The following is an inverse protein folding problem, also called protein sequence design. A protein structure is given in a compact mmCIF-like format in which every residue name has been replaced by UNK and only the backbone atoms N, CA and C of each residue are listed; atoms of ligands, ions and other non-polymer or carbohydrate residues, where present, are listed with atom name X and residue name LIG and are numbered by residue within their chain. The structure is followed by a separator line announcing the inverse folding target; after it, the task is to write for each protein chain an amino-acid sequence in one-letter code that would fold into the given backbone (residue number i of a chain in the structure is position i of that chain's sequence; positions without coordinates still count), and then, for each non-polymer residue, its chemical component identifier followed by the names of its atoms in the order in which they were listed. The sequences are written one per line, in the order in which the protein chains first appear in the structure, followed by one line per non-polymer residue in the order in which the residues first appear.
data_IF_389541391567
#
_entry.id   IF_389541391567
#
_cell.length_a   1.000
_cell.length_b   1.000
_cell.length_c   1.000
_cell.angle_alpha   90.00
_cell.angle_beta   90.00
_cell.angle_gamma   90.00
#
_symmetry.space_group_name_H-M   'P 1'
#
loop_
_entity.id
_entity.type
_entity.pdbx_description
1 polymer ?
#
# COMPACT_ATOMS: atom_id res chain seq x y z
N UNK A 1 -26.04 4.91 -0.73
CA UNK A 1 -25.19 5.21 -1.48
C UNK A 1 -25.33 6.27 -2.43
N UNK A 2 -25.25 5.48 -3.99
CA UNK A 2 -25.47 6.27 -4.92
C UNK A 2 -26.72 7.37 -5.56
N UNK A 3 -27.57 7.32 -4.68
CA UNK A 3 -28.52 8.15 -4.71
C UNK A 3 -28.26 9.24 -4.16
N UNK A 4 -27.50 9.18 -2.95
CA UNK A 4 -26.68 10.49 -1.94
C UNK A 4 -25.35 11.45 -2.62
N UNK A 5 -24.54 10.44 -3.65
CA UNK A 5 -23.68 11.00 -4.77
C UNK A 5 -24.13 11.34 -5.61
N UNK A 6 -25.08 11.62 -6.49
CA UNK A 6 -26.00 12.38 -7.40
C UNK A 6 -26.60 11.53 -8.55
N UNK A 7 -26.22 10.32 -8.40
CA UNK A 7 -26.84 8.99 -9.03
C UNK A 7 -28.16 8.94 -9.24
N UNK A 8 -29.02 9.04 -10.56
CA UNK A 8 -29.95 8.81 -10.81
C UNK A 8 -30.45 7.76 -10.26
N UNK A 9 -32.07 7.24 -10.28
CA UNK A 9 -32.88 6.09 -9.83
C UNK A 9 -32.47 5.07 -10.94
N UNK A 10 -32.74 5.56 -12.21
CA UNK A 10 -32.42 4.74 -13.40
C UNK A 10 -31.12 4.02 -13.57
N UNK A 11 -30.73 4.90 -13.34
CA UNK A 11 -28.81 4.52 -13.19
C UNK A 11 -27.96 3.36 -12.45
N UNK A 12 -29.18 3.49 -10.90
CA UNK A 12 -28.62 2.39 -9.99
C UNK A 12 -29.77 1.23 -10.76
N UNK A 13 -31.02 1.64 -10.65
CA UNK A 13 -31.75 0.16 -11.22
C UNK A 13 -31.27 -0.70 -12.45
N UNK A 14 -30.59 -0.41 -12.91
CA UNK A 14 -29.07 -0.51 -14.66
C UNK A 14 -28.29 -1.47 -13.82
N UNK A 15 -27.54 -0.60 -13.00
CA UNK A 15 -26.27 -1.64 -12.63
C UNK A 15 -27.10 -2.66 -11.70
N UNK A 16 -27.87 -2.40 -10.50
CA UNK A 16 -28.65 -3.62 -9.69
C UNK A 16 -28.68 -5.13 -10.73
N UNK A 17 -29.41 -4.64 -11.82
CA UNK A 17 -30.04 -5.54 -12.78
C UNK A 17 -28.78 -6.05 -13.21
N UNK A 18 -27.77 -5.48 -13.68
CA UNK A 18 -26.32 -5.70 -13.86
C UNK A 18 -25.23 -6.26 -13.46
N UNK A 19 -25.53 -6.65 -11.83
CA UNK A 19 -24.77 -6.67 -11.23
C UNK A 19 -24.79 -8.13 -10.71
N UNK A 20 -24.49 -9.22 -10.19
CA UNK A 20 -24.09 -10.15 -9.46
C UNK A 20 -24.05 -10.38 -8.01
N UNK A 21 -23.53 -9.94 -7.51
CA UNK A 21 -22.82 -9.21 -6.05
C UNK A 21 -23.35 -7.60 -5.66
N UNK A 22 -23.63 -7.52 -4.07
CA UNK A 22 -23.54 -6.71 -3.67
C UNK A 22 -22.37 -5.73 -3.72
N UNK A 23 -21.16 -6.25 -4.01
CA UNK A 23 -19.62 -5.94 -4.24
C UNK A 23 -19.90 -5.28 -5.61
N UNK A 24 -20.08 -5.95 -6.66
CA UNK A 24 -20.25 -5.60 -7.71
C UNK A 24 -20.77 -4.57 -8.02
N UNK A 25 -22.19 -4.54 -7.45
CA UNK A 25 -23.08 -3.22 -7.32
C UNK A 25 -22.47 -1.74 -6.82
N UNK A 26 -21.93 -2.03 -5.23
CA UNK A 26 -20.69 -1.12 -5.11
C UNK A 26 -19.77 -0.68 -5.55
N UNK A 27 -18.79 -1.52 -6.63
CA UNK A 27 -17.92 -1.20 -7.13
C UNK A 27 -18.29 -0.16 -8.41
N UNK A 28 -19.28 -0.92 -9.14
CA UNK A 28 -20.01 0.01 -10.19
C UNK A 28 -20.61 1.22 -10.14
N UNK A 29 -21.38 1.87 -8.60
CA UNK A 29 -21.91 2.74 -8.35
C UNK A 29 -20.92 3.52 -8.08
N UNK A 30 -19.48 3.43 -7.15
CA UNK A 30 -18.12 4.08 -7.58
C UNK A 30 -17.64 4.42 -8.61
N UNK A 31 -17.95 3.24 -9.92
CA UNK A 31 -17.23 3.87 -10.93
C UNK A 31 -17.94 5.17 -11.83
N UNK A 32 -19.21 4.95 -11.31
CA UNK A 32 -20.33 5.75 -12.31
C UNK A 32 -20.32 7.26 -11.61
N UNK A 33 -19.72 7.22 -9.86
CA UNK A 33 -19.86 8.56 -9.63
C UNK A 33 -18.45 9.18 -9.60
N UNK A 34 -17.09 8.38 -10.03
CA UNK A 34 -16.04 9.02 -10.28
C UNK A 34 -15.75 9.15 -11.78
N UNK A 35 -16.70 8.68 -12.68
CA UNK A 35 -16.79 9.01 -14.08
C UNK A 35 -17.54 10.27 -14.14
N UNK A 36 -18.21 11.13 -12.55
CA UNK A 36 -18.93 12.23 -12.65
C UNK A 36 -20.48 11.82 -13.43
N UNK A 37 -20.96 10.90 -13.40
CA UNK A 37 -22.39 10.45 -14.32
C UNK A 37 -23.47 11.07 -13.70
N UNK A 38 -24.19 11.63 -14.64
CA UNK A 38 -25.89 12.15 -13.93
C UNK A 38 -25.36 13.92 -13.11
N UNK A 39 -26.01 13.47 -11.84
CA UNK A 39 -26.00 15.01 -10.86
C UNK A 39 -24.68 14.65 -10.21
N UNK A 40 -23.64 13.72 -10.02
CA UNK A 40 -22.26 14.31 -9.54
C UNK A 40 -21.51 15.42 -8.78
N UNK A 41 -21.83 16.16 -9.85
CA UNK A 41 -20.78 17.65 -9.91
C UNK A 41 -21.76 18.43 -9.06
N UNK A 42 -23.72 18.63 -8.87
CA UNK A 42 -24.33 19.08 -8.25
C UNK A 42 -24.33 18.89 -6.72
N UNK A 43 -23.50 17.36 -6.37
CA UNK A 43 -23.55 16.96 -5.36
C UNK A 43 -22.14 17.31 -4.58
N UNK A 44 -21.17 18.04 -4.90
CA UNK A 44 -19.82 18.35 -4.57
C UNK A 44 -18.71 17.53 -5.54
N UNK A 45 -19.03 17.25 -6.64
CA UNK A 45 -18.12 16.37 -7.40
C UNK A 45 -17.54 14.54 -6.97
N UNK A 46 -17.27 14.23 -7.86
CA UNK A 46 -16.20 12.87 -7.11
C UNK A 46 -14.54 13.13 -6.24
N UNK A 47 -15.56 13.88 -5.09
CA UNK A 47 -14.45 13.84 -4.11
C UNK A 47 -14.31 13.48 -3.01
N UNK A 48 -13.30 13.19 -2.22
CA UNK A 48 -13.29 11.98 -0.87
C UNK A 48 -14.06 13.38 0.20
N UNK A 49 -14.83 14.51 0.38
CA UNK A 49 -15.73 15.14 1.36
C UNK A 49 -17.13 14.63 0.84
N UNK A 50 -17.65 14.34 -0.47
CA UNK A 50 -18.63 14.14 -1.04
C UNK A 50 -19.63 13.00 -0.42
N UNK A 51 -18.10 11.70 -0.55
CA UNK A 51 -18.12 10.65 -0.50
C UNK A 51 -18.37 10.40 1.33
N UNK A 52 -17.52 11.03 1.72
CA UNK A 52 -17.55 11.30 3.41
C UNK A 52 -18.97 11.63 3.90
N UNK A 53 -19.02 12.89 3.26
CA UNK A 53 -20.84 13.30 3.45
C UNK A 53 -21.74 12.57 3.14
N UNK A 54 -21.62 11.62 1.96
CA UNK A 54 -23.00 10.96 1.76
C UNK A 54 -22.75 9.43 2.61
N UNK A 55 -21.51 9.36 3.08
CA UNK A 55 -21.65 8.03 3.99
C UNK A 55 -22.46 8.30 5.68
N UNK A 56 -21.63 9.66 6.03
CA UNK A 56 -22.64 10.50 7.06
C UNK A 56 -23.97 10.72 6.97
N UNK A 57 -24.40 10.70 5.91
CA UNK A 57 -25.92 11.10 5.69
C UNK A 57 -26.65 9.37 5.29
N UNK A 58 -25.64 8.72 5.80
CA UNK A 58 -26.77 6.54 5.39
C UNK A 58 -26.24 6.26 7.10
N UNK A 59 -25.76 7.37 8.32
CA UNK A 59 -25.33 6.56 9.22
C UNK A 59 -23.83 5.52 9.68
N UNK A 60 -23.48 5.61 8.04
CA UNK A 60 -21.93 4.57 7.92
C UNK A 60 -20.81 5.97 8.81
N UNK A 61 -20.98 6.43 9.79
CA UNK A 61 -20.11 6.87 10.25
C UNK A 61 -18.79 6.35 10.48
N UNK A 62 -18.47 5.12 10.72
CA UNK A 62 -16.79 4.57 10.81
C UNK A 62 -16.18 4.29 9.68
N UNK A 63 -17.32 3.79 8.57
CA UNK A 63 -16.81 3.63 7.40
C UNK A 63 -15.93 5.87 7.04
N UNK A 64 -16.35 6.62 7.35
CA UNK A 64 -16.54 7.75 6.79
C UNK A 64 -15.63 8.48 7.67
N UNK A 65 -15.24 8.05 9.25
CA UNK A 65 -14.62 8.86 9.89
C UNK A 65 -12.96 8.07 9.66
N UNK A 66 -13.24 6.96 9.05
CA UNK A 66 -11.87 6.02 8.71
C UNK A 66 -11.25 6.62 7.10
N UNK A 67 -12.03 6.99 6.60
CA UNK A 67 -11.63 7.61 5.08
C UNK A 67 -11.33 9.29 5.43
N UNK A 68 -11.97 10.00 6.23
CA UNK A 68 -11.05 11.48 6.45
C UNK A 68 -9.88 11.00 7.59
N UNK A 69 -9.55 10.08 8.13
CA UNK A 69 -8.58 9.28 8.74
C UNK A 69 -7.37 9.37 7.32
N UNK A 70 -7.77 8.32 6.35
CA UNK A 70 -6.67 8.19 5.82
C UNK A 70 -6.52 9.38 4.98
N UNK A 71 -7.34 9.94 4.64
CA UNK A 71 -7.27 11.64 3.66
C UNK A 71 -6.43 12.30 4.42
N UNK A 72 -6.14 12.79 5.92
CA UNK A 72 -5.05 13.07 6.50
C UNK A 72 -3.95 12.51 6.66
N UNK A 73 -3.93 11.53 6.71
CA UNK A 73 -2.43 10.45 6.92
C UNK A 73 -2.14 10.84 5.51
N UNK A 74 -2.56 11.17 4.23
CA UNK A 74 -2.00 11.46 3.27
C UNK A 74 -1.67 12.76 2.89
N UNK A 75 -2.08 13.47 3.46
CA UNK A 75 -1.80 14.74 3.31
C UNK A 75 -0.30 15.25 4.52
N UNK A 76 -0.50 14.29 5.46
CA UNK A 76 1.15 14.71 6.39
C UNK A 76 2.08 14.45 5.47
N UNK A 77 1.98 12.96 5.22
CA UNK A 77 2.90 11.88 4.48
C UNK A 77 3.86 13.01 3.42
N UNK A 78 3.30 14.29 2.57
CA UNK A 78 3.59 15.18 1.67
C UNK A 78 4.65 16.26 2.15
N UNK A 79 4.37 16.77 3.41
CA UNK A 79 5.05 17.90 3.99
C UNK A 79 6.68 17.30 4.53
N UNK A 80 7.25 17.03 4.22
CA UNK A 80 9.05 16.64 4.90
C UNK A 80 10.01 17.33 3.92
N UNK A 81 9.24 18.06 3.15
CA UNK A 81 10.43 19.42 2.65
C UNK A 81 9.79 20.78 2.98
N UNK A 82 10.06 20.88 4.09
CA UNK A 82 10.21 22.60 4.39
C UNK A 82 11.25 22.62 5.65
N UNK A 83 12.50 21.96 5.41
CA UNK A 83 13.54 22.73 6.14
C UNK A 83 13.45 24.04 6.91
N UNK A 84 13.33 24.34 7.90
CA UNK A 84 14.18 25.35 8.75
C UNK A 84 15.48 25.73 8.04
N UNK A 85 15.80 26.89 7.66
CA UNK A 85 16.98 27.49 7.82
C UNK A 85 16.65 29.15 8.15
N UNK A 86 16.38 29.67 9.44
CA UNK A 86 17.21 30.50 10.20
C UNK A 86 18.07 30.65 10.42
N UNK A 87 19.16 31.25 10.66
CA UNK A 87 20.37 31.87 11.32
C UNK A 87 21.43 32.62 10.32
N UNK A 88 21.24 33.25 10.71
CA UNK A 88 22.70 34.79 10.96
C UNK A 88 23.53 34.87 9.38
N UNK A 89 23.85 36.26 8.49
CA UNK A 89 24.43 37.06 8.97
C UNK A 89 25.86 36.94 8.39
N UNK A 90 25.85 37.98 7.25
CA UNK A 90 26.89 39.30 7.10
C UNK A 90 28.08 38.47 6.50
N UNK A 91 28.80 39.05 5.44
CA UNK A 91 30.31 39.14 5.07
C UNK A 91 30.54 39.18 3.62
N UNK A 92 29.88 40.37 2.47
CA UNK A 92 31.25 40.57 1.52
C UNK A 92 32.14 39.84 0.17
N UNK A 93 31.76 40.36 -0.71
CA UNK A 93 32.83 40.14 -1.57
C UNK A 93 33.43 39.44 -2.71
N UNK A 94 32.49 40.24 -3.96
CA UNK A 94 33.69 39.82 -4.98
C UNK A 94 33.28 38.61 -5.83
N UNK A 95 33.36 38.97 -7.41
CA UNK A 95 33.09 37.92 -8.84
C UNK A 95 34.34 37.16 -9.09
N UNK A 96 34.82 35.92 -9.52
CA UNK A 96 35.14 35.13 -10.79
C UNK A 96 35.44 33.88 -10.60
N UNK A 97 35.36 33.47 -11.59
CA UNK A 97 35.65 31.79 -11.95
C UNK A 97 37.00 31.25 -11.99
N UNK A 98 37.22 29.89 -11.80
CA UNK A 98 38.00 29.53 -13.14
C UNK A 98 38.03 28.02 -13.12
N UNK A 99 38.05 27.83 -14.55
CA UNK A 99 37.77 26.12 -15.15
C UNK A 99 39.37 25.87 -15.15
N UNK A 100 39.16 23.96 -14.88
CA UNK A 100 40.24 23.20 -15.11
C UNK A 100 39.94 22.18 -14.04
N UNK A 101 40.39 20.86 -14.23
CA UNK A 101 41.26 20.22 -14.95
C UNK A 101 41.11 18.73 -14.85
N UNK A 102 40.65 17.77 -15.69
CA UNK A 102 40.69 16.78 -16.24
C UNK A 102 41.76 15.79 -15.22
N UNK A 103 42.27 15.07 -14.48
CA UNK A 103 43.10 13.81 -14.43
C UNK A 103 42.36 12.44 -13.37
N UNK A 104 42.87 11.44 -14.35
CA UNK A 104 42.73 9.91 -13.28
C UNK A 104 43.38 9.21 -13.13
N UNK A 105 43.08 8.75 -12.00
CA UNK A 105 44.52 8.37 -11.00
C UNK A 105 43.41 7.10 -10.35
N UNK A 106 43.51 5.67 -11.13
CA UNK A 106 44.25 4.09 -10.66
C UNK A 106 42.93 3.71 -9.63
N UNK A 107 42.48 2.81 -10.01
CA UNK A 107 42.56 1.41 -9.49
C UNK A 107 42.68 0.89 -8.34
N UNK A 108 41.41 0.34 -8.68
CA UNK A 108 40.53 -0.83 -8.24
C UNK A 108 40.17 -1.99 -9.20
N UNK A 109 40.35 -3.30 -8.43
CA UNK A 109 39.60 -4.62 -9.23
C UNK A 109 38.44 -4.38 -9.30
N UNK A 110 37.40 -4.44 -10.17
CA UNK A 110 35.85 -4.14 -9.39
C UNK A 110 35.83 -5.24 -8.80
N UNK A 111 35.41 -5.45 -7.87
CA UNK A 111 34.56 -6.53 -6.95
C UNK A 111 33.35 -7.17 -7.89
N UNK A 112 34.16 -8.59 -8.58
CA UNK A 112 32.97 -9.37 -9.23
C UNK A 112 31.33 -9.06 -8.94
N UNK A 113 30.81 -8.72 -9.67
CA UNK A 113 29.73 -8.35 -9.22
C UNK A 113 28.77 -10.01 -9.25
N UNK A 114 28.87 -10.13 -7.70
CA UNK A 114 28.24 -11.12 -7.18
C UNK A 114 26.90 -11.00 -7.47
N UNK A 115 26.24 -11.91 -8.27
CA UNK A 115 25.18 -12.02 -9.37
C UNK A 115 24.18 -11.26 -8.22
N UNK A 116 23.87 -10.01 -8.97
CA UNK A 116 22.79 -9.22 -8.46
C UNK A 116 21.67 -10.25 -9.00
N UNK A 117 21.16 -11.07 -8.10
CA UNK A 117 19.71 -12.34 -8.17
C UNK A 117 18.67 -10.81 -8.25
N UNK A 118 18.56 -10.43 -9.76
CA UNK A 118 17.43 -10.17 -9.14
C UNK A 118 15.99 -10.51 -8.26
N UNK A 119 16.14 -9.70 -7.33
CA UNK A 119 15.03 -9.72 -6.50
C UNK A 119 13.83 -9.09 -6.91
N UNK A 120 12.87 -9.71 -7.48
CA UNK A 120 11.96 -9.37 -8.08
C UNK A 120 11.23 -8.07 -6.80
N UNK A 121 11.51 -6.45 -7.31
CA UNK A 121 10.72 -5.72 -5.86
C UNK A 121 9.22 -5.64 -6.40
N UNK A 122 8.46 -7.22 -5.72
CA UNK A 122 7.07 -7.29 -5.90
C UNK A 122 6.73 -7.17 -4.39
N UNK A 123 6.06 -6.41 -3.95
CA UNK A 123 5.29 -5.84 -2.85
C UNK A 123 4.40 -6.80 -2.49
N UNK A 124 4.56 -7.58 -1.12
CA UNK A 124 3.91 -8.73 -1.38
C UNK A 124 1.80 -8.03 -1.26
N UNK A 125 1.39 -9.12 -1.78
CA UNK A 125 -0.24 -9.12 -1.72
C UNK A 125 -0.80 -9.44 -0.77
N UNK A 126 -2.22 -8.61 -0.17
CA UNK A 126 -3.03 -9.46 0.76
C UNK A 126 -3.18 -10.52 0.76
N UNK A 127 -3.50 -11.43 -0.34
CA UNK A 127 -3.21 -12.92 0.04
C UNK A 127 -2.14 -13.54 0.25
N UNK A 128 -1.21 -12.94 -0.05
CA UNK A 128 0.32 -13.78 0.43
C UNK A 128 0.42 -13.51 2.19
N UNK A 129 -0.22 -12.13 2.35
CA UNK A 129 0.04 -12.00 3.91
C UNK A 129 -0.82 -13.03 4.44
N UNK A 130 -2.29 -13.40 4.15
CA UNK A 130 -3.11 -14.32 4.74
C UNK A 130 -2.71 -15.70 4.79
N UNK A 131 -2.06 -16.36 3.55
CA UNK A 131 -1.14 -17.33 3.54
C UNK A 131 -0.41 -17.66 4.38
N UNK A 132 0.46 -16.52 4.64
CA UNK A 132 1.39 -16.68 5.54
C UNK A 132 1.50 -16.88 6.58
N UNK A 133 0.16 -16.30 7.38
CA UNK A 133 -0.72 -16.26 8.98
C UNK A 133 -1.08 -17.45 8.79
N UNK A 134 -1.85 -17.94 8.13
CA UNK A 134 -1.55 -19.69 7.82
C UNK A 134 -0.50 -20.58 8.31
N UNK A 135 0.36 -20.02 7.12
CA UNK A 135 1.12 -21.26 7.63
C UNK A 135 2.06 -21.17 9.28
N UNK A 136 1.89 -19.53 9.67
CA UNK A 136 2.46 -19.30 11.10
C UNK A 136 1.39 -19.96 12.26
N UNK A 137 -0.03 -20.22 11.88
CA UNK A 137 -0.69 -20.81 12.95
C UNK A 137 -0.64 -22.36 12.35
N UNK A 138 -0.69 -23.18 11.08
CA UNK A 138 -0.16 -24.20 11.44
C UNK A 138 1.02 -25.14 11.99
N UNK A 139 1.63 -24.25 12.57
CA UNK A 139 3.66 -24.49 13.37
C UNK A 139 4.26 -25.03 11.85
N UNK A 140 3.61 -24.52 10.50
CA UNK A 140 4.87 -25.29 9.35
C UNK A 140 5.90 -24.60 8.98
N UNK A 141 6.64 -23.10 10.00
CA UNK A 141 7.52 -22.54 9.22
C UNK A 141 8.91 -23.09 10.12
N UNK A 142 8.96 -24.11 10.94
CA UNK A 142 10.15 -24.37 11.47
C UNK A 142 11.31 -25.55 10.63
N UNK A 143 10.68 -25.88 9.71
CA UNK A 143 11.53 -26.53 8.67
C UNK A 143 11.86 -25.70 7.29
N UNK A 144 10.82 -24.88 6.76
CA UNK A 144 10.31 -24.57 5.34
C UNK A 144 11.23 -22.83 5.18
N UNK A 145 11.35 -21.97 6.58
CA UNK A 145 11.72 -20.82 6.45
C UNK A 145 12.64 -20.18 7.72
N UNK A 146 13.69 -20.45 7.61
CA UNK A 146 14.93 -20.21 8.82
C UNK A 146 15.05 -19.04 8.60
N UNK A 147 14.64 -18.27 7.66
CA UNK A 147 15.04 -16.54 8.10
C UNK A 147 14.57 -15.66 9.30
N UNK A 148 13.13 -16.16 10.14
CA UNK A 148 12.70 -15.76 11.20
C UNK A 148 12.50 -16.03 12.08
N UNK A 149 12.85 -15.14 13.48
CA UNK A 149 13.34 -15.17 14.67
C UNK A 149 12.13 -15.36 15.73
N UNK A 150 12.07 -16.58 16.10
CA UNK A 150 11.11 -16.56 17.04
C UNK A 150 10.36 -15.52 17.79
N UNK A 151 11.23 -15.13 18.20
CA UNK A 151 10.53 -13.25 18.85
C UNK A 151 9.38 -13.13 17.97
N UNK A 152 9.55 -12.61 16.66
CA UNK A 152 8.94 -12.12 15.64
C UNK A 152 7.83 -12.87 15.55
N UNK A 153 7.81 -13.90 15.05
CA UNK A 153 7.43 -15.60 15.01
C UNK A 153 5.69 -15.20 16.26
N UNK A 154 6.64 -14.94 17.27
CA UNK A 154 5.62 -14.55 18.65
C UNK A 154 4.63 -13.41 18.62
N UNK A 155 5.61 -12.67 17.98
CA UNK A 155 4.79 -10.99 17.94
C UNK A 155 3.61 -10.86 17.11
N UNK A 156 3.93 -12.05 16.10
CA UNK A 156 2.85 -11.29 14.22
C UNK A 156 1.74 -12.82 15.43
N UNK A 157 1.91 -13.85 15.99
CA UNK A 157 1.04 -14.46 16.79
C UNK A 157 0.03 -13.90 18.14
N UNK A 158 0.77 -13.05 18.68
CA UNK A 158 0.18 -12.51 19.44
C UNK A 158 -0.66 -11.34 19.11
N UNK A 159 -0.59 -10.44 18.17
CA UNK A 159 -1.19 -8.82 17.88
C UNK A 159 -2.27 -9.50 17.89
N UNK A 160 -2.68 -8.44 19.24
CA UNK A 160 -4.58 -7.72 19.32
C UNK A 160 -5.57 -7.56 18.28
N UNK A 161 -4.63 -6.93 17.10
CA UNK A 161 -6.11 -6.61 16.31
C UNK A 161 -5.16 -7.24 14.69
N UNK A 162 -6.03 -7.03 13.88
CA UNK A 162 -5.61 -7.42 12.53
C UNK A 162 -4.98 -6.06 12.15
N UNK A 163 -5.18 -5.22 12.30
CA UNK A 163 -3.93 -4.02 11.86
C UNK A 163 -2.55 -4.28 12.17
N UNK A 164 -2.46 -4.29 13.60
CA UNK A 164 -0.97 -4.68 14.00
C UNK A 164 -0.56 -5.76 13.27
N UNK A 165 -1.64 -6.70 12.85
CA UNK A 165 -0.56 -7.94 12.81
C UNK A 165 -0.52 -7.68 11.07
N UNK A 166 -1.14 -6.91 10.06
CA UNK A 166 -0.88 -6.80 9.29
C UNK A 166 0.39 -6.08 8.71
N UNK A 167 0.49 -5.34 9.59
CA UNK A 167 1.39 -4.19 9.65
C UNK A 167 2.98 -5.15 9.81
N UNK A 168 2.88 -5.91 11.08
CA UNK A 168 3.94 -6.73 11.03
C UNK A 168 4.16 -7.67 10.20
N UNK A 169 3.35 -8.45 9.56
CA UNK A 169 3.39 -8.84 8.48
C UNK A 169 4.42 -8.03 7.11
N UNK A 170 3.56 -7.11 7.30
CA UNK A 170 4.26 -6.09 5.94
C UNK A 170 5.99 -5.59 5.97
N UNK A 171 6.38 -5.55 7.30
CA UNK A 171 7.55 -5.20 8.08
C UNK A 171 8.12 -6.24 7.58
N UNK A 172 8.13 -7.31 7.98
CA UNK A 172 8.82 -8.19 7.93
C UNK A 172 9.17 -9.09 6.57
N UNK A 173 8.39 -8.61 5.63
CA UNK A 173 8.34 -9.00 4.45
C UNK A 173 9.18 -7.65 3.81
N UNK A 174 9.48 -6.24 3.46
CA UNK A 174 10.40 -5.59 3.75
C UNK A 174 11.93 -5.62 4.17
N UNK A 175 12.01 -6.49 5.50
CA UNK A 175 12.87 -6.35 6.34
C UNK A 175 13.73 -8.22 5.52
N UNK A 176 12.71 -9.16 5.06
CA UNK A 176 13.38 -9.81 4.43
C UNK A 176 12.40 -10.05 3.22
N UNK A 177 13.26 -9.83 1.83
CA UNK A 177 12.60 -9.69 0.61
C UNK A 177 12.50 -10.99 -0.19
N UNK A 178 13.18 -12.32 0.17
CA UNK A 178 13.55 -13.10 0.08
C UNK A 178 12.50 -14.26 0.66
N UNK A 179 12.08 -13.80 1.49
CA UNK A 179 10.91 -14.63 2.11
C UNK A 179 10.07 -14.76 1.59
N UNK A 180 9.36 -13.77 0.45
CA UNK A 180 7.92 -13.79 -0.35
C UNK A 180 8.44 -14.48 -1.72
N UNK A 181 9.91 -15.05 -1.87
CA UNK A 181 9.76 -15.72 -3.03
C UNK A 181 9.91 -17.61 -2.50
N UNK A 182 10.63 -17.56 -1.03
CA UNK A 182 10.57 -18.91 -0.59
C UNK A 182 9.02 -19.32 -0.14
N UNK A 183 8.27 -18.09 0.33
CA UNK A 183 7.16 -18.33 0.55
C UNK A 183 6.31 -18.62 -1.08
N UNK A 184 6.69 -18.48 -2.16
CA UNK A 184 5.84 -18.76 -3.38
C UNK A 184 6.05 -20.02 -3.90
N UNK A 185 7.30 -19.98 -3.63
CA UNK A 185 8.39 -21.39 -4.25
C UNK A 185 7.20 -22.51 -3.08
N UNK A 186 7.32 -22.70 -1.67
CA UNK A 186 6.52 -23.36 -1.06
C UNK A 186 4.84 -23.76 -1.67
N UNK A 187 4.17 -22.46 -1.29
CA UNK A 187 3.01 -22.36 -1.82
C UNK A 187 2.67 -23.06 -3.24
N UNK A 188 3.73 -22.49 -4.41
CA UNK A 188 3.78 -23.49 -5.07
C UNK A 188 4.31 -24.97 -5.39
N UNK A 189 4.82 -25.43 -4.83
CA UNK A 189 5.08 -26.85 -4.13
C UNK A 189 3.56 -27.67 -4.01
N UNK A 190 3.16 -26.79 -2.65
CA UNK A 190 1.94 -27.21 -2.25
C UNK A 190 0.67 -27.32 -3.12
N UNK A 191 0.32 -26.25 -4.04
CA UNK A 191 -0.29 -26.58 -5.02
C UNK A 191 -0.11 -27.88 -6.44
N UNK A 192 1.00 -28.23 -6.19
CA UNK A 192 1.06 -29.29 -7.16
C UNK A 192 1.08 -30.55 -6.73
N UNK A 193 0.77 -30.66 -5.32
CA UNK A 193 1.17 -31.58 -4.25
C UNK A 193 -0.32 -32.28 -4.57
N UNK A 194 -1.59 -31.40 -4.88
CA UNK A 194 -2.67 -31.74 -4.41
C UNK A 194 -3.47 -32.18 -5.78
N UNK A 195 -2.80 -32.75 -6.59
CA UNK A 195 -2.64 -34.06 -7.79
C UNK A 195 -2.23 -35.02 -7.59
N UNK A 196 -2.64 -36.28 -6.30
CA UNK A 196 -3.33 -37.36 -6.62
C UNK A 196 -4.19 -37.89 -5.95
#
# INVERSE_FOLDING_TARGET
LGLRLGLHKNTLDAIKRDSDTTNDCLIETLSQWLSRADNVDSKGGATFDSLSDALKSMNENAAADKLDQEKRNAMISGNDIKGTNDVHSTGATGPAPPTGTNEPLIGGPPLSPIALMDIPDDRPTVSELIEFHELLIKGQPEESLPLLDADTIRKIRNATSDHEKMSLLRKVFEEHPRLLHEMRVATGKIKGIKMH
#
